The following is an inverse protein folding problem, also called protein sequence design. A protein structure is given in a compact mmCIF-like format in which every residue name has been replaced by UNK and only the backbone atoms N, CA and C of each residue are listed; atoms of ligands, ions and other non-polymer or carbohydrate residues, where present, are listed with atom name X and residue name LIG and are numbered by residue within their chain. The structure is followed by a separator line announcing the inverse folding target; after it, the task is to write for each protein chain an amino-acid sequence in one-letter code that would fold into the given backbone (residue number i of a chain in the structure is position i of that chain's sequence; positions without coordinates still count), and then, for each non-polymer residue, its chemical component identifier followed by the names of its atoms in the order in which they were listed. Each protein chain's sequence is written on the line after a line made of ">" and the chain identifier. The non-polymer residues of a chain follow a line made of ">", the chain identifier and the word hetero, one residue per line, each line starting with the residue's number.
data_IF_840357132231
#
_entry.id   IF_840357132231
#
_cell.length_a   1.000
_cell.length_b   1.000
_cell.length_c   1.000
_cell.angle_alpha   90.00
_cell.angle_beta   90.00
_cell.angle_gamma   90.00
#
_symmetry.space_group_name_H-M   'P 1'
#
loop_
_entity.id
_entity.type
_entity.pdbx_description
1 polymer ?
#
# COMPACT_ATOMS: atom_id res chain seq x y z
N UNK A 1 18.17 6.65 3.22
CA UNK A 1 17.23 5.87 3.02
C UNK A 1 15.91 6.58 2.14
N UNK A 2 15.73 6.73 0.34
CA UNK A 2 15.07 7.36 -0.06
C UNK A 2 13.75 7.84 0.19
N UNK A 3 12.95 8.82 0.99
CA UNK A 3 12.25 9.54 1.23
C UNK A 3 10.59 9.14 0.45
N UNK A 4 11.22 9.09 -1.49
CA UNK A 4 10.08 9.01 -2.14
C UNK A 4 9.14 7.95 -2.71
N UNK A 5 8.18 8.04 -2.69
CA UNK A 5 7.51 6.55 -2.53
C UNK A 5 7.65 6.33 -4.27
N UNK A 6 7.99 4.95 -4.13
CA UNK A 6 7.86 3.69 -5.60
C UNK A 6 6.84 3.07 -5.33
N UNK A 7 6.42 2.54 -6.95
CA UNK A 7 5.88 2.01 -7.39
C UNK A 7 5.01 0.87 -6.43
N UNK A 8 3.92 0.87 -6.26
CA UNK A 8 3.53 -0.39 -5.31
C UNK A 8 3.35 -0.40 -3.55
N UNK A 9 4.39 0.90 -3.51
CA UNK A 9 4.18 1.33 -1.99
C UNK A 9 2.98 2.03 -1.52
N UNK A 10 2.40 1.69 -0.23
CA UNK A 10 2.00 2.66 0.56
C UNK A 10 2.37 3.60 1.39
N UNK A 11 1.39 4.55 2.46
CA UNK A 11 1.96 5.51 3.20
C UNK A 11 2.78 4.94 4.24
N UNK A 12 2.10 3.33 4.69
CA UNK A 12 2.38 2.33 5.46
C UNK A 12 3.50 2.09 5.38
N UNK A 13 4.00 1.55 4.28
CA UNK A 13 4.93 0.80 3.76
C UNK A 13 6.11 1.77 4.15
N UNK A 14 6.26 3.29 3.41
CA UNK A 14 7.03 4.21 3.23
C UNK A 14 6.85 4.62 4.53
N UNK A 15 6.64 4.87 5.67
CA UNK A 15 6.89 5.24 6.97
C UNK A 15 7.63 4.46 7.65
N UNK A 16 7.47 3.15 7.55
CA UNK A 16 7.42 2.06 8.50
C UNK A 16 8.93 1.95 7.85
N UNK A 17 9.22 1.92 6.93
CA UNK A 17 10.62 1.44 6.17
C UNK A 17 11.55 3.08 6.33
N UNK A 18 10.96 4.11 6.44
CA UNK A 18 11.86 5.70 7.15
C UNK A 18 12.13 5.47 8.69
N UNK A 19 10.71 4.87 9.50
CA UNK A 19 11.09 4.79 11.04
C UNK A 19 11.14 3.96 11.60
N UNK A 20 10.91 2.73 11.14
CA UNK A 20 10.57 1.74 11.27
C UNK A 20 10.13 1.18 12.72
N UNK A 21 8.63 2.10 12.94
CA UNK A 21 7.14 1.93 13.75
C UNK A 21 6.41 2.21 12.91
N UNK A 22 5.17 1.48 13.09
CA UNK A 22 3.80 1.33 12.70
C UNK A 22 2.84 2.67 13.70
N UNK A 23 3.48 2.94 14.62
CA UNK A 23 3.17 3.80 15.11
C UNK A 23 3.22 5.33 14.72
N UNK A 24 4.28 5.48 14.36
CA UNK A 24 4.30 6.30 13.53
C UNK A 24 3.70 6.76 12.09
N UNK A 25 3.27 5.79 11.77
CA UNK A 25 2.29 5.84 10.37
C UNK A 25 0.80 7.23 10.78
N UNK A 26 0.48 6.96 12.10
CA UNK A 26 -0.59 7.93 12.70
C UNK A 26 0.34 9.12 12.81
N UNK A 27 0.69 9.62 13.20
CA UNK A 27 1.60 10.36 13.28
C UNK A 27 2.15 11.60 12.14
N UNK A 28 2.48 10.50 11.61
CA UNK A 28 3.71 11.43 9.74
C UNK A 28 2.07 11.37 8.78
N UNK A 29 0.64 10.68 9.11
CA UNK A 29 -0.17 10.87 8.61
C UNK A 29 -0.83 12.49 8.51
N UNK A 30 -0.96 12.60 9.69
CA UNK A 30 -1.26 13.95 10.38
C UNK A 30 -0.60 14.72 10.05
N UNK A 31 0.83 15.15 9.90
CA UNK A 31 2.04 15.86 9.33
C UNK A 31 1.76 15.73 7.83
N UNK A 32 1.85 14.65 7.24
CA UNK A 32 1.81 14.71 5.56
C UNK A 32 0.32 15.33 5.33
N UNK A 33 -0.70 15.39 6.03
CA UNK A 33 -2.03 15.88 5.18
C UNK A 33 -2.58 14.74 4.02
N UNK A 34 -2.05 13.33 4.42
CA UNK A 34 -2.96 12.10 3.89
C UNK A 34 -3.12 11.27 4.92
N UNK A 35 -4.12 10.15 4.41
CA UNK A 35 -5.10 9.36 5.10
C UNK A 35 -4.22 7.93 5.04
N UNK A 36 -4.10 6.99 6.08
CA UNK A 36 -3.32 5.78 6.08
C UNK A 36 -3.58 5.14 4.90
N UNK A 37 -4.67 5.09 4.43
CA UNK A 37 -5.14 4.21 3.47
C UNK A 37 -5.39 4.85 2.03
N UNK A 38 -4.25 6.39 1.99
CA UNK A 38 -4.62 6.80 0.46
C UNK A 38 -3.63 6.05 -0.29
N UNK A 39 -3.68 5.51 -1.78
CA UNK A 39 -3.04 5.57 -2.43
C UNK A 39 -2.19 6.83 -3.16
N UNK A 40 -0.86 6.92 -2.60
CA UNK A 40 -0.08 7.78 -3.16
C UNK A 40 0.62 7.74 -4.85
N UNK A 41 1.09 8.71 -4.75
CA UNK A 41 1.35 9.11 -6.19
C UNK A 41 2.83 8.23 -6.27
N UNK A 42 3.26 7.67 -7.30
CA UNK A 42 5.03 7.45 -7.33
C UNK A 42 5.03 8.75 -7.72
N UNK A 43 6.48 8.97 -6.65
CA UNK A 43 7.59 10.25 -6.53
C UNK A 43 7.12 11.09 -5.30
N UNK A 44 5.82 10.65 -4.85
CA UNK A 44 5.64 10.98 -3.54
C UNK A 44 6.49 11.03 -2.62
N UNK A 45 7.50 12.35 -1.81
CA UNK A 45 8.04 12.64 -0.75
C UNK A 45 7.33 12.52 0.88
N UNK A 46 7.26 11.55 1.22
CA UNK A 46 7.07 11.64 2.80
C UNK A 46 7.71 12.53 3.51
N UNK A 47 7.51 12.78 4.59
CA UNK A 47 7.88 13.64 5.33
C UNK A 47 7.87 12.47 6.66
N UNK A 48 9.12 12.68 7.39
CA UNK A 48 9.04 11.90 8.97
C UNK A 48 9.84 12.47 9.86
N UNK A 49 9.29 12.75 11.05
CA UNK A 49 10.01 13.38 12.49
C UNK A 49 10.83 12.92 12.59
N UNK A 50 11.02 11.58 13.27
CA UNK A 50 11.51 10.35 13.69
C UNK A 50 11.65 9.18 13.54
N UNK A 51 13.05 8.78 13.59
CA UNK A 51 13.60 6.96 13.77
C UNK A 51 13.25 6.85 15.25
N UNK A 52 12.04 5.96 15.24
CA UNK A 52 11.46 5.06 16.29
C UNK A 52 12.67 4.15 16.46
N UNK A 53 12.82 3.25 15.55
CA UNK A 53 13.64 1.82 15.66
C UNK A 53 14.48 2.18 14.51
N UNK A 54 16.46 1.66 14.86
CA UNK A 54 16.96 2.12 14.03
C UNK A 54 16.79 0.36 13.62
N UNK A 55 16.67 -0.67 14.25
CA UNK A 55 17.29 -2.01 13.78
C UNK A 55 16.25 -2.11 12.84
N UNK A 56 15.12 -1.91 12.67
CA UNK A 56 13.79 -2.02 11.39
C UNK A 56 14.43 -1.26 10.41
N UNK A 57 14.79 -0.04 10.44
CA UNK A 57 15.18 0.72 9.14
C UNK A 57 16.49 0.25 8.58
N UNK A 58 17.57 -0.27 9.48
CA UNK A 58 18.86 -0.47 9.14
C UNK A 58 18.31 -2.30 8.00
N UNK A 59 16.93 -2.85 8.22
CA UNK A 59 16.61 -3.79 7.73
C UNK A 59 16.37 -3.89 6.67
N UNK A 60 15.67 -2.99 5.80
CA UNK A 60 15.54 -2.32 4.76
C UNK A 60 16.57 -1.77 3.81
N UNK A 61 16.61 -1.79 2.69
CA UNK A 61 17.65 -1.39 1.61
C UNK A 61 16.68 -1.67 0.31
N UNK A 62 17.27 -1.33 -0.58
CA UNK A 62 16.96 -0.67 -1.88
C UNK A 62 15.80 -1.96 -3.14
N UNK A 63 16.65 -3.14 -2.41
CA UNK A 63 16.14 -4.52 -2.92
C UNK A 63 15.25 -5.14 -2.43
N UNK A 64 15.07 -5.01 -0.86
CA UNK A 64 13.75 -5.43 0.02
C UNK A 64 12.25 -4.25 0.48
N UNK A 65 12.73 -3.43 -0.23
CA UNK A 65 11.46 -2.14 0.14
C UNK A 65 9.95 -2.90 0.08
N UNK A 66 9.50 -2.57 1.05
CA UNK A 66 7.51 -3.28 1.37
C UNK A 66 7.47 -2.33 0.10
N UNK A 67 6.08 -3.17 -0.45
CA UNK A 67 5.67 -3.06 -1.53
C UNK A 67 3.78 -3.63 -1.63
N UNK A 68 3.19 -2.99 -0.21
CA UNK A 68 1.99 -4.00 -0.07
C UNK A 68 1.00 -2.86 -0.49
N UNK A 69 0.76 -1.57 -1.18
CA UNK A 69 -0.15 -1.57 -1.84
C UNK A 69 -1.37 -2.08 -2.73
N UNK A 70 -2.51 -1.79 -1.96
CA UNK A 70 -3.56 -2.91 -3.03
C UNK A 70 -3.59 -1.88 -4.26
N UNK A 71 -2.90 -2.46 -5.61
CA UNK A 71 -3.55 -1.74 -6.71
C UNK A 71 -4.52 -2.49 -7.19
N UNK A 72 -6.04 -1.13 -6.77
CA UNK A 72 -7.15 -2.18 -7.37
C UNK A 72 -7.44 -3.05 -8.19
N UNK A 73 -6.55 -3.35 -9.60
CA UNK A 73 -6.27 -4.14 -10.57
C UNK A 73 -6.05 -5.29 -10.36
N UNK A 74 -5.37 -5.56 -9.06
CA UNK A 74 -4.97 -7.06 -9.13
C UNK A 74 -5.85 -8.11 -8.12
N UNK A 75 -7.25 -7.61 -7.84
CA UNK A 75 -8.32 -8.29 -7.59
C UNK A 75 -9.01 -8.26 -9.24
N UNK A 76 -8.19 -9.24 -9.85
CA UNK A 76 -8.98 -10.16 -11.05
C UNK A 76 -9.67 -10.55 -9.83
N UNK A 77 -11.09 -11.03 -9.75
CA UNK A 77 -11.70 -12.26 -8.92
C UNK A 77 -11.59 -12.80 -10.19
N UNK A 78 -10.68 -13.85 -9.93
CA UNK A 78 -11.01 -15.43 -10.65
C UNK A 78 -12.19 -15.59 -11.03
N UNK A 79 -12.90 -15.14 -11.91
CA UNK A 79 -14.22 -15.12 -12.40
C UNK A 79 -14.37 -16.82 -12.27
N UNK A 80 -15.36 -17.15 -10.98
CA UNK A 80 -15.36 -18.73 -11.16
C UNK A 80 -16.33 -19.01 -12.46
N UNK A 81 -15.23 -19.44 -13.31
CA UNK A 81 -15.98 -19.77 -14.72
C UNK A 81 -17.12 -21.12 -14.97
N UNK A 82 -17.41 -21.93 -13.43
CA UNK A 82 -18.39 -22.96 -13.33
C UNK A 82 -19.66 -21.64 -13.29
N UNK A 83 -20.78 -22.95 -13.59
CA UNK A 83 -22.19 -22.83 -13.46
C UNK A 83 -22.48 -22.37 -11.71
N UNK A 84 -22.01 -22.59 -11.45
CA UNK A 84 -22.25 -22.31 -9.84
C UNK A 84 -21.65 -20.89 -9.03
N UNK A 85 -21.24 -20.05 -10.37
CA UNK A 85 -21.22 -18.48 -10.07
C UNK A 85 -21.82 -17.30 -11.30
N UNK A 86 -23.11 -18.01 -11.84
CA UNK A 86 -23.74 -17.81 -12.46
C UNK A 86 -25.04 -17.26 -12.19
N UNK A 87 -25.30 -15.96 -12.01
CA UNK A 87 -26.70 -15.34 -11.86
C UNK A 87 -27.67 -14.88 -12.55
N UNK A 88 -28.70 -15.51 -12.74
CA UNK A 88 -29.51 -15.05 -13.46
C UNK A 88 -30.49 -13.37 -13.79
N UNK A 89 -29.88 -13.18 -15.04
CA UNK A 89 -30.37 -11.61 -15.31
C UNK A 89 -28.94 -10.59 -15.44
N UNK A 90 -27.46 -10.98 -14.89
CA UNK A 90 -26.77 -10.67 -14.87
C UNK A 90 -25.70 -11.23 -15.66
N UNK A 91 -25.17 -12.45 -15.52
CA UNK A 91 -23.84 -13.10 -15.80
C UNK A 91 -24.38 -13.85 -17.28
N UNK A 92 -25.62 -14.56 -17.03
CA UNK A 92 -26.51 -15.62 -17.73
C UNK A 92 -28.11 -14.90 -18.40
N UNK A 93 -27.59 -14.74 -19.87
CA UNK A 93 -28.59 -13.62 -20.52
C UNK A 93 -29.66 -14.87 -21.38
N UNK A 94 -30.67 -15.35 -20.93
CA UNK A 94 -31.32 -16.06 -22.23
C UNK A 94 -32.26 -15.33 -23.31
N UNK A 95 -32.36 -15.12 -24.44
CA UNK A 95 -32.65 -14.46 -25.40
C UNK A 95 -33.52 -15.70 -26.15
#
# INVERSE_FOLDING_TARGET
>A
MSNIVKQGQSFFDKVTQLTGSIENVLKESILNGVSITDDLPIGYAVQVTEITNRRVVGYFNPFNEPATALAADKRKEIDSLGIGAMVIQDTFIVG
#
